data_IF_769920189410
#
_entry.id   IF_769920189410
#
_cell.length_a   1.000
_cell.length_b   1.000
_cell.length_c   1.000
_cell.angle_alpha   90.00
_cell.angle_beta   90.00
_cell.angle_gamma   90.00
#
_symmetry.space_group_name_H-M   'P 1'
#
loop_
_entity.id
_entity.type
_entity.pdbx_description
1 polymer ?
#
# COMPACT_ATOMS: atom_id res chain seq x y z
N UNK A 1 -8.30 -33.14 24.36
CA UNK A 1 -8.68 -31.92 25.51
C UNK A 1 -9.60 -31.37 25.60
N UNK A 2 -10.10 -31.35 26.68
CA UNK A 2 -11.76 -30.57 26.54
C UNK A 2 -11.56 -29.13 26.13
N UNK A 3 -12.52 -28.94 25.37
CA UNK A 3 -12.69 -26.95 24.91
C UNK A 3 -12.98 -26.42 26.25
N UNK A 4 -11.89 -25.23 26.07
CA UNK A 4 -12.39 -24.67 27.68
C UNK A 4 -14.42 -24.17 27.57
N UNK A 5 -14.66 -23.83 28.21
CA UNK A 5 -16.01 -23.01 28.72
C UNK A 5 -16.31 -21.84 28.85
N UNK A 6 -17.06 -20.68 27.56
CA UNK A 6 -16.57 -19.20 27.58
C UNK A 6 -16.40 -18.49 28.99
N UNK A 7 -17.52 -18.86 29.82
CA UNK A 7 -17.44 -18.87 31.50
C UNK A 7 -15.60 -18.81 31.96
N UNK A 8 -14.82 -19.51 31.62
CA UNK A 8 -13.38 -19.69 31.77
C UNK A 8 -12.61 -18.41 31.11
N UNK A 9 -13.23 -18.35 29.96
CA UNK A 9 -12.17 -17.02 28.79
C UNK A 9 -13.12 -16.12 30.01
N UNK A 10 -13.86 -15.68 30.19
CA UNK A 10 -14.46 -14.44 30.93
C UNK A 10 -13.16 -14.14 32.26
N UNK A 11 -13.07 -14.93 32.96
CA UNK A 11 -12.40 -15.18 34.33
C UNK A 11 -11.37 -14.65 33.98
N UNK A 12 -10.55 -15.61 32.66
CA UNK A 12 -9.19 -15.39 31.86
C UNK A 12 -8.47 -13.64 31.60
N UNK A 13 -9.72 -13.18 30.84
CA UNK A 13 -9.95 -11.81 30.21
C UNK A 13 -9.73 -10.50 31.59
N UNK A 14 -10.83 -11.25 32.69
CA UNK A 14 -10.73 -10.11 33.52
C UNK A 14 -9.84 -10.42 34.56
N UNK A 15 -9.37 -11.18 34.63
CA UNK A 15 -8.19 -11.70 35.50
C UNK A 15 -6.87 -10.75 34.68
N UNK A 16 -6.77 -11.01 33.56
CA UNK A 16 -5.74 -9.98 32.69
C UNK A 16 -5.53 -8.68 32.65
N UNK A 17 -6.72 -8.38 32.89
CA UNK A 17 -7.48 -6.91 32.64
C UNK A 17 -6.78 -6.28 34.27
N UNK A 18 -7.11 -7.33 35.48
CA UNK A 18 -6.74 -6.72 36.82
C UNK A 18 -5.64 -6.96 37.50
N UNK A 19 -4.55 -7.65 36.70
CA UNK A 19 -3.52 -8.14 37.13
C UNK A 19 -2.72 -7.12 36.97
N UNK A 20 -1.57 -6.69 38.00
CA UNK A 20 -0.33 -5.68 38.24
C UNK A 20 0.82 -6.52 37.54
N UNK A 21 0.80 -7.83 37.56
CA UNK A 21 1.86 -8.72 36.97
C UNK A 21 1.97 -9.10 35.42
N UNK A 22 3.03 -7.79 34.67
CA UNK A 22 3.11 -8.59 33.47
C UNK A 22 3.10 -9.76 33.00
N UNK A 23 3.98 -10.89 33.98
CA UNK A 23 3.99 -12.16 33.22
C UNK A 23 3.08 -13.23 33.18
N UNK A 24 1.99 -12.52 34.42
CA UNK A 24 0.82 -13.29 34.36
C UNK A 24 -0.26 -12.51 33.16
N UNK A 25 -0.32 -11.33 33.43
CA UNK A 25 -0.65 -10.89 32.12
C UNK A 25 -0.79 -11.17 30.30
N UNK A 26 0.40 -11.70 30.65
CA UNK A 26 0.81 -12.01 29.65
C UNK A 26 0.79 -13.40 29.02
N UNK A 27 1.14 -14.59 30.18
CA UNK A 27 0.11 -15.68 30.04
C UNK A 27 -1.20 -15.91 30.44
N UNK A 28 -2.17 -15.12 30.59
CA UNK A 28 -3.71 -14.77 30.27
C UNK A 28 -4.26 -14.64 29.43
N UNK A 29 -3.29 -13.25 28.47
CA UNK A 29 -3.95 -13.17 27.73
C UNK A 29 -3.28 -14.20 26.23
N UNK A 30 -1.99 -14.62 26.27
CA UNK A 30 -1.73 -16.11 25.52
C UNK A 30 -2.22 -16.80 25.65
N UNK A 31 -3.01 -17.31 26.70
CA UNK A 31 -4.15 -18.57 26.93
C UNK A 31 -5.48 -18.42 25.80
N UNK A 32 -5.86 -16.98 26.12
CA UNK A 32 -7.24 -16.50 25.45
C UNK A 32 -7.27 -16.61 23.65
N UNK A 33 -5.83 -15.90 23.16
CA UNK A 33 -5.39 -16.04 21.92
C UNK A 33 -5.76 -17.39 21.49
N UNK A 34 -4.40 -18.31 22.40
CA UNK A 34 -5.03 -19.96 22.41
C UNK A 34 -6.26 -20.35 21.65
N UNK A 35 -6.92 -20.06 22.66
CA UNK A 35 -8.70 -20.78 23.00
C UNK A 35 -9.46 -20.09 21.62
N UNK A 36 -9.03 -18.94 21.37
CA UNK A 36 -10.28 -18.02 20.23
C UNK A 36 -9.55 -18.24 19.15
N UNK A 37 -8.60 -19.47 19.18
CA UNK A 37 -8.18 -19.40 17.31
C UNK A 37 -8.74 -20.51 16.92
N UNK A 38 -9.78 -21.27 17.81
CA UNK A 38 -11.39 -22.12 16.99
C UNK A 38 -12.20 -21.02 16.98
N UNK A 39 -12.48 -20.86 16.02
CA UNK A 39 -14.15 -20.15 15.36
C UNK A 39 -14.87 -20.38 16.09
N UNK A 40 -15.34 -21.64 16.38
CA UNK A 40 -16.50 -21.69 17.29
C UNK A 40 -16.41 -21.69 18.54
N UNK A 41 -15.56 -21.59 19.23
CA UNK A 41 -15.07 -20.78 20.53
C UNK A 41 -15.15 -19.32 20.53
N UNK A 42 -14.49 -18.80 19.83
CA UNK A 42 -14.58 -17.81 19.68
C UNK A 42 -15.42 -16.90 19.43
N UNK A 43 -16.62 -17.55 18.60
CA UNK A 43 -18.38 -16.77 18.26
C UNK A 43 -18.76 -17.25 19.62
N UNK A 44 -18.75 -18.37 19.89
CA UNK A 44 -19.63 -18.89 21.29
C UNK A 44 -19.17 -17.62 22.80
N UNK A 45 -17.92 -17.52 22.79
CA UNK A 45 -16.97 -16.31 23.71
C UNK A 45 -17.60 -14.61 23.67
N UNK A 46 -17.59 -13.98 22.25
CA UNK A 46 -18.14 -13.23 21.86
C UNK A 46 -19.48 -12.71 22.31
N UNK A 47 -20.15 -13.87 21.73
CA UNK A 47 -21.42 -14.35 22.04
C UNK A 47 -22.48 -13.89 23.41
N UNK A 48 -21.77 -14.77 24.35
CA UNK A 48 -21.69 -14.68 25.82
C UNK A 48 -21.48 -13.78 26.40
N UNK A 49 -19.99 -12.92 26.30
CA UNK A 49 -19.60 -11.75 26.68
C UNK A 49 -20.79 -10.72 26.11
N UNK A 50 -21.51 -10.46 24.92
CA UNK A 50 -22.65 -9.68 24.11
C UNK A 50 -23.93 -10.08 25.47
N UNK A 51 -23.94 -11.20 25.97
CA UNK A 51 -25.38 -11.83 26.04
C UNK A 51 -25.04 -11.07 27.75
N UNK A 52 -24.10 -11.24 28.41
CA UNK A 52 -24.03 -10.77 29.74
C UNK A 52 -23.75 -9.27 30.28
N UNK A 53 -23.31 -8.75 29.13
CA UNK A 53 -22.72 -7.15 29.33
C UNK A 53 -22.75 -6.42 28.54
N UNK A 54 -24.09 -6.87 27.55
CA UNK A 54 -24.09 -5.86 26.34
C UNK A 54 -23.14 -5.41 25.47
N UNK A 55 -23.31 -4.55 25.10
CA UNK A 55 -22.36 -3.07 24.52
C UNK A 55 -21.45 -2.02 25.43
N UNK A 56 -21.89 -2.77 27.04
CA UNK A 56 -21.06 -1.45 27.31
C UNK A 56 -19.70 -1.63 27.89
N UNK A 57 -19.62 -3.07 27.92
CA UNK A 57 -18.19 -3.51 28.10
C UNK A 57 -17.25 -3.62 27.04
N UNK A 58 -17.40 -3.59 25.99
CA UNK A 58 -16.70 -3.41 25.18
C UNK A 58 -15.94 -1.96 24.27
N UNK A 59 -16.26 -1.26 24.48
CA UNK A 59 -15.01 0.00 24.79
C UNK A 59 -14.09 -0.01 25.72
N UNK A 60 -14.66 -0.72 26.67
CA UNK A 60 -13.63 -0.73 27.73
C UNK A 60 -12.41 -1.97 27.37
N UNK A 61 -13.12 -3.09 26.66
CA UNK A 61 -12.19 -4.03 26.57
C UNK A 61 -10.94 -3.38 25.44
N UNK A 62 -11.82 -3.09 24.24
CA UNK A 62 -10.80 -2.51 23.01
C UNK A 62 -10.44 -1.21 23.76
N UNK A 63 -10.63 -0.18 24.42
CA UNK A 63 -9.22 0.30 25.19
C UNK A 63 -8.35 -0.06 25.85
N UNK A 64 -8.22 -1.05 26.55
CA UNK A 64 -7.68 -2.40 27.00
C UNK A 64 -6.66 -2.85 25.97
N UNK A 65 -7.32 -3.07 25.34
CA UNK A 65 -6.71 -4.11 24.17
C UNK A 65 -5.96 -3.51 23.06
N UNK A 66 -6.36 -1.26 22.87
CA UNK A 66 -5.79 -1.43 22.49
C UNK A 66 -4.14 -0.37 23.11
N UNK A 67 -4.51 -0.40 24.51
CA UNK A 67 -3.34 0.48 24.60
C UNK A 67 -2.17 -1.06 25.20
N UNK A 68 -2.35 -1.70 25.36
CA UNK A 68 -1.50 -3.39 25.74
C UNK A 68 -1.19 -3.37 23.94
N UNK A 69 -1.56 -2.89 23.15
CA UNK A 69 -0.86 -3.26 22.04
C UNK A 69 0.07 -1.70 21.48
N UNK A 70 -0.16 -1.48 21.88
CA UNK A 70 0.90 -0.37 21.88
C UNK A 70 1.64 0.32 22.80
N UNK A 71 1.93 -0.50 24.01
CA UNK A 71 2.66 0.32 25.56
C UNK A 71 3.10 -1.01 26.07
N UNK A 72 2.37 -1.88 26.16
CA UNK A 72 2.36 -3.75 26.70
C UNK A 72 3.68 -4.15 26.21
N UNK A 73 4.63 -5.04 27.02
CA UNK A 73 6.16 -5.61 26.40
C UNK A 73 5.47 -6.49 25.32
N UNK A 74 6.65 -7.23 24.78
CA UNK A 74 6.50 -7.83 23.49
C UNK A 74 5.19 -8.70 23.79
N UNK A 75 5.26 -9.46 24.58
CA UNK A 75 4.84 -11.07 24.51
C UNK A 75 3.15 -10.85 24.71
N UNK A 76 2.67 -9.21 25.75
CA UNK A 76 1.78 -9.01 25.81
C UNK A 76 0.79 -8.28 24.74
N UNK A 77 1.67 -7.64 24.27
CA UNK A 77 1.59 -6.44 22.66
C UNK A 77 1.17 -7.57 21.44
N UNK A 78 2.01 -8.80 21.54
CA UNK A 78 1.78 -9.89 20.18
C UNK A 78 0.02 -10.86 20.51
N UNK A 79 0.04 -10.59 21.79
CA UNK A 79 -1.36 -11.35 22.23
C UNK A 79 -2.40 -10.17 22.18
N UNK A 80 -2.10 -9.22 22.90
CA UNK A 80 -3.44 -8.13 22.97
C UNK A 80 -3.95 -7.48 21.28
N UNK A 81 -3.05 -7.80 20.36
CA UNK A 81 -3.17 -7.14 18.94
C UNK A 81 -3.99 -7.85 18.42
N UNK A 82 -3.64 -9.31 18.65
CA UNK A 82 -4.64 -10.70 18.27
C UNK A 82 -6.13 -10.25 18.44
N UNK A 83 -6.32 -10.57 19.86
CA UNK A 83 -7.69 -10.55 20.64
C UNK A 83 -8.19 -9.13 19.90
N UNK A 84 -7.77 -8.08 20.27
CA UNK A 84 -8.15 -6.78 19.72
C UNK A 84 -8.77 -6.81 18.19
N UNK A 85 -8.02 -7.57 17.28
CA UNK A 85 -8.75 -7.49 15.52
C UNK A 85 -10.14 -8.74 15.77
N UNK A 86 -9.87 -9.66 16.91
CA UNK A 86 -10.75 -10.69 16.73
C UNK A 86 -12.37 -9.90 17.33
N UNK A 87 -11.98 -9.07 18.26
CA UNK A 87 -13.10 -8.65 18.82
C UNK A 87 -14.19 -7.45 18.12
N UNK A 88 -12.51 -6.78 17.09
CA UNK A 88 -13.23 -5.49 16.14
C UNK A 88 -14.26 -6.33 14.57
N UNK A 89 -13.74 -7.29 14.42
CA UNK A 89 -14.18 -8.29 13.70
C UNK A 89 -15.58 -8.52 13.61
N UNK A 90 -15.74 -9.33 15.00
CA UNK A 90 -16.98 -9.77 15.62
C UNK A 90 -17.93 -8.57 15.45
N UNK A 91 -17.41 -7.60 16.33
CA UNK A 91 -17.89 -6.50 16.64
C UNK A 91 -18.96 -5.28 15.41
N UNK A 92 -17.93 -5.52 14.10
CA UNK A 92 -18.11 -4.79 12.72
C UNK A 92 -19.81 -6.24 12.29
N UNK A 93 -19.01 -7.55 12.35
CA UNK A 93 -20.43 -8.83 11.89
C UNK A 93 -21.49 -8.21 11.97
N UNK A 94 -21.62 -8.32 13.92
CA UNK A 94 -22.43 -7.82 14.90
C UNK A 94 -23.39 -6.39 14.86
N UNK A 95 -22.43 -5.34 13.97
CA UNK A 95 -23.02 -4.29 13.86
C UNK A 95 -24.83 -4.14 13.22
N UNK A 96 -25.16 -4.87 12.39
CA UNK A 96 -26.28 -4.71 12.03
C UNK A 96 -27.52 -5.08 12.55
N UNK A 97 -27.35 -6.13 13.72
CA UNK A 97 -28.42 -7.02 14.51
C UNK A 97 -28.52 -5.82 15.86
N UNK A 98 -28.28 -4.94 16.02
CA UNK A 98 -28.48 -3.37 16.80
C UNK A 98 -29.73 -3.28 16.83
N UNK A 99 -30.75 -2.83 17.89
CA UNK A 99 -31.62 -2.10 18.42
C UNK A 99 -31.02 -0.66 18.27
N UNK A 100 -31.93 0.50 17.87
CA UNK A 100 -31.23 2.05 18.35
C UNK A 100 -31.39 2.58 19.45
N UNK A 101 -30.21 2.95 19.86
CA UNK A 101 -30.19 3.18 21.13
C UNK A 101 -29.16 2.27 22.17
N UNK A 102 -28.77 1.77 21.17
CA UNK A 102 -27.81 0.30 22.51
C UNK A 102 -26.07 0.09 21.56
N UNK A 103 -25.36 0.76 22.72
CA UNK A 103 -24.08 0.20 22.12
C UNK A 103 -23.62 1.76 21.68
N UNK A 104 -21.94 1.14 21.33
CA UNK A 104 -20.77 2.23 20.20
C UNK A 104 -21.51 2.20 18.89
N UNK A 105 -21.28 3.38 18.68
CA UNK A 105 -21.79 4.14 17.20
C UNK A 105 -20.86 3.84 16.23
N UNK A 106 -21.76 3.60 14.93
CA UNK A 106 -20.70 2.89 14.20
C UNK A 106 -19.48 3.86 13.27
N UNK A 107 -19.97 5.24 13.60
CA UNK A 107 -18.72 6.38 13.17
C UNK A 107 -17.73 5.96 14.66
N UNK A 108 -18.17 5.87 16.02
CA UNK A 108 -16.84 5.53 16.62
C UNK A 108 -16.84 3.66 15.94
N UNK A 109 -16.70 2.73 15.76
CA UNK A 109 -16.31 1.43 15.50
C UNK A 109 -15.89 1.46 14.35
N UNK A 110 -16.16 2.62 13.16
CA UNK A 110 -15.11 2.69 12.24
C UNK A 110 -13.88 4.10 12.67
N UNK A 111 -13.88 4.77 13.83
CA UNK A 111 -13.06 5.12 14.60
C UNK A 111 -11.81 4.36 15.51
N UNK A 112 -12.24 3.16 15.78
CA UNK A 112 -11.53 1.87 16.03
C UNK A 112 -10.90 0.99 15.33
N UNK A 113 -12.06 0.60 14.15
CA UNK A 113 -11.21 0.05 13.09
C UNK A 113 -10.12 1.20 12.29
N UNK A 114 -10.37 2.30 12.44
CA UNK A 114 -8.92 2.87 11.82
C UNK A 114 -7.92 3.51 12.67
N UNK A 115 -8.03 3.05 14.38
CA UNK A 115 -6.94 3.16 14.86
C UNK A 115 -6.40 1.56 15.07
N UNK A 116 -6.66 0.71 15.06
CA UNK A 116 -6.32 -0.71 14.72
C UNK A 116 -5.19 -1.17 13.30
N UNK A 117 -6.16 -0.15 12.05
CA UNK A 117 -4.85 0.17 10.54
C UNK A 117 -4.04 0.87 11.05
N UNK A 118 -3.84 1.64 12.06
CA UNK A 118 -2.63 2.49 12.37
C UNK A 118 -1.65 1.41 13.28
N UNK A 119 -2.08 0.93 14.38
CA UNK A 119 -1.56 -0.10 15.07
C UNK A 119 -0.27 -0.72 13.86
N UNK A 120 -1.13 -1.83 13.41
CA UNK A 120 -0.99 -2.37 12.53
C UNK A 120 0.35 -1.81 11.85
N UNK A 121 0.45 -1.08 10.97
CA UNK A 121 1.22 -0.04 10.07
C UNK A 121 2.42 -0.06 11.19
N UNK A 122 2.17 0.58 12.13
CA UNK A 122 3.31 0.75 13.38
C UNK A 122 3.88 -0.31 13.45
N UNK A 123 3.20 -1.07 13.44
CA UNK A 123 4.37 -2.96 13.96
C UNK A 123 4.93 -3.32 12.74
N UNK A 124 4.73 -2.52 11.60
CA UNK A 124 5.13 -3.28 9.71
C UNK A 124 6.21 -2.54 9.27
N UNK A 125 6.74 -1.81 9.80
CA UNK A 125 7.86 -0.66 9.55
C UNK A 125 8.75 -2.17 9.39
N UNK A 126 10.19 -1.46 8.47
CA UNK A 126 10.76 -2.21 8.18
C UNK A 126 11.93 -2.42 9.00
N UNK A 127 12.02 -1.89 10.10
CA UNK A 127 13.00 -1.68 11.43
C UNK A 127 12.49 -2.19 12.31
N UNK A 128 11.26 -3.12 12.34
CA UNK A 128 10.10 -3.69 13.93
C UNK A 128 10.95 -5.20 13.53
N UNK A 129 10.87 -5.90 14.84
CA UNK A 129 11.41 -7.44 14.68
C UNK A 129 10.84 -8.09 14.10
N UNK A 130 10.77 -9.49 13.88
CA UNK A 130 9.86 -10.31 13.23
C UNK A 130 8.66 -10.53 14.31
N UNK A 131 9.13 -10.39 15.34
CA UNK A 131 8.21 -10.96 16.26
C UNK A 131 6.33 -10.10 16.08
N UNK A 132 7.25 -8.85 15.75
CA UNK A 132 5.89 -7.84 15.78
C UNK A 132 4.94 -7.73 14.42
N UNK A 133 6.10 -8.05 13.09
CA UNK A 133 5.19 -8.50 12.29
C UNK A 133 4.37 -9.42 11.96
N UNK A 134 5.27 -10.26 12.48
CA UNK A 134 4.35 -11.94 13.01
C UNK A 134 2.95 -11.63 13.69
N UNK A 135 3.18 -11.10 14.27
CA UNK A 135 1.54 -10.53 15.10
C UNK A 135 0.94 -9.91 14.99
N UNK A 136 1.67 -8.73 13.63
CA UNK A 136 0.29 -7.91 13.23
C UNK A 136 -0.14 -8.83 12.08
N UNK A 137 -0.05 -9.84 11.14
CA UNK A 137 -0.49 -10.67 10.13
C UNK A 137 -1.52 -12.06 11.30
N UNK A 138 -0.61 -12.40 12.64
CA UNK A 138 -1.70 -13.38 12.95
C UNK A 138 -2.97 -12.56 13.54
N UNK A 139 -2.91 -11.58 13.56
CA UNK A 139 -4.01 -10.49 13.89
C UNK A 139 -5.22 -10.78 13.17
N UNK A 140 -4.73 -10.74 11.55
CA UNK A 140 -5.22 -10.62 10.29
C UNK A 140 -5.78 -12.21 9.97
N UNK A 141 -5.48 -12.74 9.78
CA UNK A 141 -6.19 -14.43 9.86
C UNK A 141 -7.44 -14.85 10.68
N UNK A 142 -7.53 -14.65 11.71
CA UNK A 142 -9.04 -14.95 12.29
C UNK A 142 -10.15 -13.71 11.66
N UNK A 143 -10.12 -13.09 10.86
CA UNK A 143 -10.82 -11.69 10.83
C UNK A 143 -11.54 -12.46 9.48
N UNK A 144 -12.93 -12.30 9.35
CA UNK A 144 -14.03 -12.90 8.14
C UNK A 144 -14.95 -11.85 7.82
N UNK A 145 -15.10 -11.01 8.39
CA UNK A 145 -16.30 -9.90 8.44
C UNK A 145 -15.76 -8.05 7.76
N UNK A 146 -14.82 -8.44 8.58
CA UNK A 146 -13.73 -6.93 8.23
C UNK A 146 -13.28 -7.09 6.72
N UNK A 147 -13.37 -8.44 5.71
CA UNK A 147 -12.96 -8.66 4.30
C UNK A 147 -14.35 -8.27 3.85
N UNK A 148 -15.63 -8.36 3.96
CA UNK A 148 -16.79 -8.08 3.40
C UNK A 148 -16.54 -6.52 3.07
N UNK A 149 -17.71 -6.83 1.61
CA UNK A 149 -17.80 -5.48 1.14
C UNK A 149 -18.86 -4.40 2.05
N UNK A 150 -19.01 -4.60 2.69
CA UNK A 150 -19.42 -3.80 4.23
C UNK A 150 -19.05 -2.66 4.52
N UNK A 151 -17.91 -3.04 4.84
CA UNK A 151 -16.71 -2.43 4.80
C UNK A 151 -16.49 -0.74 4.23
N UNK A 152 -16.63 0.73 5.15
CA UNK A 152 -16.51 1.75 4.58
C UNK A 152 -15.07 1.56 3.46
N UNK A 153 -15.01 1.93 2.24
CA UNK A 153 -14.29 2.08 1.13
C UNK A 153 -12.68 2.25 1.59
N UNK A 154 -12.77 3.57 2.11
CA UNK A 154 -11.26 4.21 2.46
C UNK A 154 -10.88 2.79 3.69
N UNK A 155 -11.31 2.50 4.61
CA UNK A 155 -10.73 0.87 5.44
C UNK A 155 -10.58 -0.03 4.99
N UNK A 156 -11.41 -0.30 3.41
CA UNK A 156 -11.23 -1.09 2.46
C UNK A 156 -9.56 -1.25 1.91
N UNK A 157 -9.57 0.08 1.41
CA UNK A 157 -8.56 0.51 1.00
C UNK A 157 -7.13 0.58 1.63
N UNK A 158 -7.32 1.14 2.90
CA UNK A 158 -6.05 1.22 4.12
C UNK A 158 -5.77 -0.38 4.48
N UNK A 159 -6.39 -1.87 4.24
CA UNK A 159 -6.46 -2.95 4.49
C UNK A 159 -5.57 -3.67 3.40
N UNK A 160 -5.66 -3.29 2.48
CA UNK A 160 -5.43 -3.99 0.75
C UNK A 160 -4.09 -3.08 1.08
N UNK A 161 -4.36 -1.87 0.97
CA UNK A 161 -2.40 -1.89 1.15
C UNK A 161 -1.65 -2.41 2.56
N UNK A 162 -2.34 -2.62 3.58
CA UNK A 162 -1.19 -3.22 4.22
C UNK A 162 -0.90 -4.62 3.89
N UNK A 163 -2.07 -5.24 3.74
CA UNK A 163 -1.60 -6.30 3.11
C UNK A 163 -0.95 -6.94 1.96
N UNK A 164 -0.97 -5.61 0.83
CA UNK A 164 0.46 -5.21 0.00
C UNK A 164 1.30 -5.37 0.34
N UNK A 165 2.17 -4.48 1.49
CA UNK A 165 3.31 -4.58 2.25
C UNK A 165 3.64 -5.67 2.75
N UNK A 166 2.73 -6.81 3.55
CA UNK A 166 2.72 -7.62 4.15
C UNK A 166 3.27 -9.30 3.22
N UNK A 167 2.71 -8.93 1.90
CA UNK A 167 2.97 -9.58 0.84
C UNK A 167 4.41 -9.59 0.00
N UNK A 168 5.03 -7.91 0.54
CA UNK A 168 6.28 -8.24 -0.01
C UNK A 168 7.03 -8.00 1.05
N UNK A 169 7.12 -8.52 2.55
CA UNK A 169 7.49 -8.64 3.67
C UNK A 169 9.31 -9.79 2.87
N UNK A 170 9.76 -9.70 3.78
CA UNK A 170 11.27 -10.55 3.82
C UNK A 170 11.25 -11.95 4.31
N UNK A 171 10.01 -12.38 5.08
CA UNK A 171 9.98 -13.25 6.31
C UNK A 171 8.96 -14.12 4.91
N UNK A 172 9.43 -15.50 5.23
CA UNK A 172 8.70 -16.23 4.07
C UNK A 172 6.94 -16.78 4.75
N UNK A 173 7.12 -16.96 6.44
CA UNK A 173 5.80 -16.98 7.22
C UNK A 173 5.25 -16.38 6.82
N UNK A 174 5.46 -14.99 6.99
CA UNK A 174 4.37 -13.62 7.00
C UNK A 174 3.99 -13.67 5.59
N UNK A 175 4.52 -13.75 4.67
CA UNK A 175 3.83 -14.08 3.35
C UNK A 175 3.18 -14.99 3.15
N UNK A 176 3.27 -16.10 3.56
CA UNK A 176 2.62 -17.22 3.47
C UNK A 176 1.44 -17.08 3.63
N UNK A 177 1.25 -16.38 5.26
CA UNK A 177 -0.14 -16.22 6.07
C UNK A 177 -1.03 -14.87 5.21
N UNK A 178 -0.51 -14.34 4.62
CA UNK A 178 -0.98 -13.03 4.24
C UNK A 178 -1.42 -13.35 2.99
N UNK A 179 -1.10 -14.45 2.27
CA UNK A 179 -1.79 -14.65 0.86
C UNK A 179 -3.02 -14.74 0.73
N UNK A 180 -3.57 -16.10 1.90
CA UNK A 180 -4.90 -16.47 1.94
C UNK A 180 -5.33 -15.12 2.51
N UNK A 181 -5.41 -14.08 3.08
CA UNK A 181 -5.88 -12.77 3.35
C UNK A 181 -6.28 -12.39 2.67
N UNK A 182 -5.19 -11.69 1.35
CA UNK A 182 -5.37 -11.51 -0.13
C UNK A 182 -6.74 -11.90 -0.34
N UNK A 183 -6.30 -13.13 -0.73
CA UNK A 183 -7.60 -14.05 -1.84
C UNK A 183 -8.58 -13.77 -0.97
N UNK A 184 -9.30 -13.87 0.33
CA UNK A 184 -10.54 -13.87 1.11
C UNK A 184 -10.85 -12.55 0.61
N UNK A 185 -9.94 -11.03 0.95
CA UNK A 185 -10.39 -9.84 0.44
C UNK A 185 -10.67 -9.80 -0.61
N UNK A 186 -10.42 -10.34 -2.03
CA UNK A 186 -10.33 -9.71 -3.45
C UNK A 186 -11.97 -11.24 -3.99
N UNK A 187 -11.83 -11.97 -3.11
CA UNK A 187 -12.81 -12.63 -3.49
C UNK A 187 -14.50 -12.46 -2.68
N UNK A 188 -14.04 -11.68 -1.48
CA UNK A 188 -15.37 -11.38 -1.00
C UNK A 188 -16.01 -10.00 -1.83
N UNK A 189 -14.77 -9.14 -2.48
CA UNK A 189 -15.31 -8.20 -3.26
C UNK A 189 -15.21 -8.59 -4.81
N UNK A 190 -15.87 -9.82 -5.05
CA UNK A 190 -16.38 -10.76 -6.09
C UNK A 190 -15.05 -9.96 -7.07
N UNK A 191 -13.80 -10.27 -7.10
CA UNK A 191 -12.81 -10.29 -8.13
C UNK A 191 -12.58 -11.58 -8.60
N UNK A 192 -12.17 -12.26 -8.01
CA UNK A 192 -12.85 -13.63 -8.59
C UNK A 192 -13.90 -14.60 -9.03
N UNK A 193 -14.19 -15.46 -9.77
CA UNK A 193 -14.98 -16.12 -9.94
C UNK A 193 -15.00 -17.60 -9.23
N UNK A 194 -13.79 -17.89 -9.40
CA UNK A 194 -12.85 -19.00 -9.10
C UNK A 194 -11.53 -19.22 -8.02
N UNK A 195 -11.23 -19.20 -6.64
CA UNK A 195 -10.60 -18.53 -5.50
C UNK A 195 -9.05 -19.59 -6.83
N UNK A 196 -8.20 -18.56 -7.20
CA UNK A 196 -7.05 -18.64 -7.95
C UNK A 196 -6.04 -19.68 -6.34
N UNK A 197 -4.59 -20.22 -6.60
CA UNK A 197 -3.86 -20.39 -5.93
C UNK A 197 -2.92 -18.97 -5.59
N UNK A 198 -2.31 -19.21 -3.96
CA UNK A 198 -2.12 -18.68 -2.98
C UNK A 198 -0.85 -17.58 -2.87
N UNK A 199 0.17 -18.35 -4.63
CA UNK A 199 1.73 -18.05 -4.17
C UNK A 199 1.66 -16.51 -3.84
N UNK A 200 2.91 -15.70 -2.97
CA UNK A 200 2.56 -14.65 -2.42
C UNK A 200 3.08 -13.41 -3.37
N UNK A 201 3.56 -14.10 -4.31
CA UNK A 201 4.60 -12.88 -5.58
C UNK A 201 3.13 -12.67 -6.44
N UNK A 202 2.31 -13.82 -6.68
CA UNK A 202 1.42 -13.59 -7.87
C UNK A 202 0.34 -12.89 -7.46
N UNK A 203 0.09 -13.22 -5.78
CA UNK A 203 -0.95 -12.90 -5.04
C UNK A 203 -1.20 -10.98 -5.01
N UNK A 204 0.22 -10.80 -4.75
CA UNK A 204 0.79 -8.96 -4.51
C UNK A 204 0.23 -8.52 -5.95
N UNK A 205 1.01 -9.01 -7.22
CA UNK A 205 -0.04 -8.57 -8.28
C UNK A 205 -1.76 -8.57 -9.13
N UNK A 206 -2.18 -9.63 -8.50
CA UNK A 206 -3.49 -9.73 -8.42
C UNK A 206 -3.83 -8.26 -7.07
N UNK A 207 -3.54 -8.23 -6.44
CA UNK A 207 -4.02 -7.60 -5.24
C UNK A 207 -3.65 -6.03 -5.59
N UNK A 208 -2.86 -5.60 -6.54
CA UNK A 208 -2.35 -4.27 -7.33
C UNK A 208 -3.27 -3.98 -8.53
N UNK A 209 -4.03 -5.42 -9.10
CA UNK A 209 -5.01 -5.06 -10.12
C UNK A 209 -6.14 -5.14 -9.45
N UNK A 210 -6.22 -5.62 -8.42
CA UNK A 210 -7.52 -5.66 -7.71
C UNK A 210 -7.57 -3.76 -7.08
N UNK A 211 -7.13 -3.48 -6.89
CA UNK A 211 -6.38 -2.03 -6.34
C UNK A 211 -6.86 -1.14 -7.80
N UNK A 212 -6.57 -1.37 -8.50
CA UNK A 212 -7.28 -0.71 -9.50
C UNK A 212 -8.43 -0.55 -10.44
N UNK A 213 -9.08 -1.66 -10.39
CA UNK A 213 -10.80 -1.73 -10.46
C UNK A 213 -11.50 -1.64 -9.52
N UNK A 214 -11.17 -1.80 -7.81
CA UNK A 214 -11.82 -1.68 -7.37
C UNK A 214 -12.40 0.13 -7.02
N UNK A 215 -10.86 0.78 -6.79
CA UNK A 215 -10.85 1.92 -6.82
C UNK A 215 -10.26 3.29 -7.88
N UNK A 216 -11.14 3.03 -8.64
CA UNK A 216 -11.44 3.91 -9.93
C UNK A 216 -11.30 5.28 -9.59
N UNK A 217 -12.26 5.22 -8.30
CA UNK A 217 -12.35 7.11 -8.36
C UNK A 217 -11.85 7.61 -7.01
N UNK A 218 -11.11 6.61 -6.63
CA UNK A 218 -10.04 6.90 -5.11
C UNK A 218 -9.27 8.06 -4.98
N UNK A 219 -9.45 8.91 -4.96
CA UNK A 219 -8.13 10.10 -4.55
C UNK A 219 -7.41 9.46 -3.44
N UNK A 220 -7.63 9.14 -2.39
CA UNK A 220 -6.58 8.63 -1.15
C UNK A 220 -5.78 7.26 -2.11
N UNK A 221 -6.45 6.57 -2.81
CA UNK A 221 -5.52 5.68 -3.72
C UNK A 221 -4.54 6.63 -4.94
N UNK A 222 -4.94 7.11 -5.44
CA UNK A 222 -3.98 8.76 -6.18
C UNK A 222 -3.35 8.95 -4.77
N UNK A 223 -3.54 9.41 -4.16
CA UNK A 223 -2.91 10.36 -2.90
C UNK A 223 -1.78 9.11 -2.59
N UNK A 224 -2.05 7.67 -2.09
CA UNK A 224 -1.05 7.11 -1.49
C UNK A 224 0.13 6.50 -2.10
N UNK A 225 -0.33 6.31 -3.30
CA UNK A 225 0.77 5.84 -4.47
C UNK A 225 2.00 6.91 -5.00
N UNK A 226 1.03 8.45 -5.38
CA UNK A 226 2.21 9.07 -5.42
C UNK A 226 3.04 9.64 -3.99
N UNK A 227 2.69 9.26 -2.67
CA UNK A 227 3.78 9.22 -1.50
C UNK A 227 4.76 8.28 -1.90
N UNK A 228 4.14 7.00 -1.75
CA UNK A 228 5.17 5.95 -1.85
C UNK A 228 6.17 6.31 -3.24
N UNK A 229 5.78 7.45 -4.41
CA UNK A 229 6.98 7.30 -5.48
C UNK A 229 7.37 8.76 -4.79
N UNK A 230 6.68 9.61 -4.66
CA UNK A 230 7.88 10.97 -3.82
C UNK A 230 8.50 10.56 -2.32
N UNK A 231 8.63 9.83 -1.80
CA UNK A 231 8.88 9.11 -0.40
C UNK A 231 7.85 10.24 0.86
N UNK A 232 7.14 10.60 -0.07
CA UNK A 232 6.60 11.57 1.64
C UNK A 232 6.28 11.11 2.37
N UNK A 233 5.89 11.66 3.65
CA UNK A 233 5.53 11.14 4.83
C UNK A 233 4.01 11.01 5.46
N UNK A 234 3.40 10.37 5.79
CA UNK A 234 2.16 10.69 5.87
C UNK A 234 1.34 12.04 6.46
N UNK A 235 2.15 12.85 7.66
CA UNK A 235 2.13 14.06 8.04
C UNK A 235 2.36 14.97 6.93
N UNK A 236 3.13 14.72 5.58
CA UNK A 236 3.35 15.87 5.38
C UNK A 236 2.85 16.01 3.94
N UNK A 237 2.51 17.33 3.35
CA UNK A 237 1.83 17.31 1.71
C UNK A 237 2.55 16.68 0.94
N UNK A 238 1.77 16.45 0.05
CA UNK A 238 2.65 15.84 -1.28
C UNK A 238 3.56 17.18 -2.19
N UNK A 239 4.69 16.54 -2.21
CA UNK A 239 5.70 17.82 -3.11
C UNK A 239 6.24 18.77 -2.26
N UNK A 240 6.13 18.72 -0.86
CA UNK A 240 6.58 19.79 -0.35
C UNK A 240 7.79 19.96 0.08
N UNK A 241 8.68 18.49 0.02
CA UNK A 241 10.04 18.03 -0.14
C UNK A 241 10.54 18.38 -1.56
N UNK A 242 11.46 19.05 -1.83
CA UNK A 242 11.98 18.86 -3.12
C UNK A 242 12.83 18.26 -3.69
N UNK A 243 12.96 17.41 -4.71
CA UNK A 243 13.72 16.29 -5.11
C UNK A 243 15.62 16.35 -4.65
N UNK A 244 15.50 17.63 -5.17
CA UNK A 244 16.71 17.84 -4.91
C UNK A 244 17.13 17.25 -3.60
N UNK A 245 16.27 18.13 -2.72
CA UNK A 245 16.31 17.38 -1.19
C UNK A 245 16.43 16.41 -0.47
N UNK A 246 15.40 15.14 -1.29
CA UNK A 246 15.23 13.78 -1.34
C UNK A 246 16.69 13.16 -1.71
N UNK A 247 17.76 13.90 -3.05
CA UNK A 247 18.48 13.49 -3.15
C UNK A 247 19.75 13.21 -1.89
N UNK A 248 19.96 14.37 -2.07
CA UNK A 248 21.22 14.45 -1.11
C UNK A 248 21.15 13.84 0.39
N UNK A 249 19.69 13.71 0.51
CA UNK A 249 19.17 13.02 1.98
C UNK A 249 19.96 11.60 1.60
N UNK A 250 19.25 10.96 0.58
CA UNK A 250 19.52 9.31 0.04
C UNK A 250 21.09 9.48 -0.49
N UNK A 251 21.91 10.37 -0.83
CA UNK A 251 23.37 10.61 -0.82
C UNK A 251 24.36 10.63 0.16
N UNK A 252 24.07 10.61 0.98
CA UNK A 252 24.56 10.96 2.42
C UNK A 252 24.83 9.89 2.61
N UNK A 253 26.28 9.38 3.35
CA UNK A 253 26.94 7.63 3.47
C UNK A 253 25.56 7.81 4.88
N UNK A 254 24.92 7.26 6.13
CA UNK A 254 24.63 6.99 7.13
C UNK A 254 26.07 6.51 8.19
N UNK A 255 26.81 7.33 8.91
CA UNK A 255 27.85 7.03 9.46
C UNK A 255 27.77 6.97 10.99
N UNK A 256 26.59 6.95 11.34
CA UNK A 256 26.68 6.15 12.62
C UNK A 256 26.83 4.70 12.93
N UNK A 257 27.26 4.84 13.97
CA UNK A 257 27.89 3.57 14.25
C UNK A 257 26.95 2.26 15.00
N UNK A 258 25.60 3.02 15.13
CA UNK A 258 24.58 2.30 15.30
C UNK A 258 23.39 2.45 14.21
N UNK A 259 23.75 1.73 12.19
CA UNK A 259 22.36 1.75 11.79
C UNK A 259 21.43 0.92 12.18
N UNK A 260 20.19 1.19 12.59
CA UNK A 260 19.44 -0.16 12.63
C UNK A 260 19.40 -0.86 11.31
N UNK A 261 19.71 -1.39 11.53
CA UNK A 261 19.83 -3.18 9.86
C UNK A 261 18.32 -3.00 9.69
N UNK A 262 18.04 -2.57 8.01
CA UNK A 262 16.79 -2.94 8.00
C UNK A 262 16.61 -4.01 7.85
N UNK A 263 15.62 -4.91 8.54
CA UNK A 263 15.13 -6.06 8.84
C UNK A 263 14.81 -6.61 7.00
N UNK A 264 14.14 -5.97 6.62
CA UNK A 264 13.26 -6.18 5.26
C UNK A 264 14.19 -6.24 4.21
N UNK A 265 15.08 -7.23 4.15
CA UNK A 265 15.66 -7.63 2.41
C UNK A 265 14.71 -7.86 1.42
N UNK A 266 13.62 -8.29 1.77
CA UNK A 266 12.90 -8.68 0.10
C UNK A 266 12.06 -7.93 -0.29
N UNK A 267 12.42 -6.54 0.30
CA UNK A 267 11.11 -5.83 -0.07
C UNK A 267 12.46 -4.70 -1.12
N UNK A 268 11.65 -5.28 -2.42
CA UNK A 268 12.11 -4.33 -3.81
C UNK A 268 11.19 -3.03 -3.78
N UNK A 269 11.99 -1.65 -3.74
CA UNK A 269 11.60 -0.60 -3.50
C UNK A 269 11.47 0.32 -5.03
N UNK A 270 12.42 -0.59 -6.05
CA UNK A 270 12.08 -0.63 -7.43
C UNK A 270 10.73 -1.06 -7.92
N UNK A 271 10.79 -2.32 -7.47
CA UNK A 271 9.92 -3.11 -7.41
C UNK A 271 8.30 -2.52 -7.12
N UNK A 272 8.11 -2.14 -6.61
CA UNK A 272 7.37 -1.07 -5.67
C UNK A 272 6.95 0.22 -6.30
N UNK A 273 7.88 0.98 -6.95
CA UNK A 273 7.98 2.07 -7.29
C UNK A 273 7.09 1.97 -9.32
N UNK A 274 7.57 0.59 -9.45
CA UNK A 274 6.61 0.06 -10.85
C UNK A 274 5.62 -0.14 -10.68
N UNK A 275 4.87 -0.75 -9.27
CA UNK A 275 3.77 -1.32 -9.18
C UNK A 275 2.88 0.23 -8.90
N UNK A 276 3.01 1.33 -8.50
CA UNK A 276 2.64 2.15 -7.84
C UNK A 276 2.52 3.16 -9.07
N UNK A 277 3.40 3.00 -10.05
CA UNK A 277 3.16 4.03 -11.49
C UNK A 277 2.29 3.02 -12.28
N UNK A 278 2.26 1.63 -12.01
CA UNK A 278 1.22 1.02 -12.85
C UNK A 278 0.24 1.18 -12.33
N UNK A 279 -0.23 1.15 -11.14
CA UNK A 279 -1.74 1.79 -10.34
C UNK A 279 -2.30 3.33 -11.20
N UNK A 280 -1.27 4.14 -11.05
CA UNK A 280 -1.33 5.27 -11.58
C UNK A 280 -1.82 5.99 -12.84
N UNK A 281 -1.07 4.91 -13.56
CA UNK A 281 -1.48 4.43 -14.97
C UNK A 281 -2.46 4.01 -15.83
N UNK A 282 -3.10 3.73 -14.57
CA UNK A 282 -4.18 2.64 -14.83
C UNK A 282 -5.52 3.31 -15.52
N UNK A 283 -5.92 3.20 -16.84
CA UNK A 283 -6.84 3.28 -17.28
C UNK A 283 -8.15 3.55 -16.94
N UNK A 284 -8.97 2.93 -15.88
CA UNK A 284 -9.80 3.29 -15.01
C UNK A 284 -9.95 3.90 -14.22
N UNK A 285 -8.68 4.59 -14.01
CA UNK A 285 -8.17 5.50 -13.16
C UNK A 285 -9.30 7.33 -13.52
N UNK A 286 -10.30 7.84 -12.68
CA UNK A 286 -11.12 8.59 -13.28
C UNK A 286 -10.35 10.00 -12.81
N UNK A 287 -9.82 10.88 -14.33
CA UNK A 287 -9.11 11.53 -13.72
C UNK A 287 -9.82 12.72 -13.29
N UNK A 288 -11.24 12.88 -13.34
CA UNK A 288 -12.22 14.24 -12.72
C UNK A 288 -12.14 14.03 -10.82
N UNK A 289 -12.57 12.72 -10.62
CA UNK A 289 -12.92 12.20 -9.23
C UNK A 289 -11.51 11.75 -8.66
N UNK A 290 -10.78 10.99 -9.09
CA UNK A 290 -9.62 10.91 -8.53
C UNK A 290 -7.96 11.05 -8.48
N UNK A 291 -8.37 12.55 -9.25
CA UNK A 291 -6.80 13.20 -9.64
C UNK A 291 -7.48 14.63 -8.89
N UNK A 292 -6.88 15.03 -7.55
CA UNK A 292 -7.23 16.40 -7.81
C UNK A 292 -6.71 17.62 -8.77
N UNK A 293 -7.17 18.57 -9.31
CA UNK A 293 -6.55 19.30 -10.22
C UNK A 293 -5.58 20.06 -9.30
N UNK A 294 -5.27 20.07 -8.64
CA UNK A 294 -4.10 20.74 -8.23
C UNK A 294 -2.89 19.95 -8.20
N UNK A 295 -3.20 18.72 -8.20
CA UNK A 295 -2.05 17.74 -8.20
C UNK A 295 -1.14 17.34 -9.22
N UNK A 296 -1.78 17.52 -11.05
CA UNK A 296 -1.06 17.14 -12.43
C UNK A 296 0.05 18.32 -12.26
N UNK A 297 -0.62 19.58 -11.98
CA UNK A 297 1.09 20.88 -12.44
C UNK A 297 1.57 20.93 -10.73
N UNK A 298 1.39 20.24 -9.68
CA UNK A 298 2.41 19.90 -9.32
C UNK A 298 3.55 19.01 -9.16
N UNK A 299 2.82 18.12 -9.29
CA UNK A 299 3.69 16.76 -9.82
C UNK A 299 4.30 17.00 -11.06
N UNK A 300 3.80 17.50 -12.02
CA UNK A 300 5.07 18.25 -13.46
C UNK A 300 5.88 18.71 -12.79
N UNK A 301 5.88 19.82 -12.29
CA UNK A 301 6.96 21.20 -11.68
C UNK A 301 8.27 20.11 -10.87
N UNK A 302 7.68 19.25 -9.69
CA UNK A 302 8.38 18.45 -8.97
C UNK A 302 9.16 17.00 -9.59
N UNK A 303 8.57 16.83 -11.09
CA UNK A 303 9.35 15.89 -12.11
C UNK A 303 10.13 16.46 -13.22
N UNK A 304 9.77 17.45 -13.59
CA UNK A 304 10.80 19.01 -14.10
C UNK A 304 12.05 19.66 -13.32
N UNK A 305 11.99 19.77 -12.35
CA UNK A 305 12.46 20.23 -11.25
C UNK A 305 14.05 19.15 -10.49
N UNK A 306 13.32 17.91 -10.46
CA UNK A 306 14.02 16.59 -10.49
C UNK A 306 14.88 16.03 -11.70
N UNK A 307 13.95 15.90 -12.47
CA UNK A 307 14.75 15.75 -13.97
C UNK A 307 16.34 16.75 -14.46
N UNK A 308 15.66 17.66 -13.80
CA UNK A 308 16.46 19.15 -14.28
C UNK A 308 17.96 19.08 -12.91
N UNK A 309 17.67 18.26 -12.02
CA UNK A 309 18.53 17.90 -10.89
C UNK A 309 19.72 17.08 -11.17
N UNK A 310 18.90 16.17 -11.38
CA UNK A 310 19.53 14.58 -12.43
C UNK A 310 20.82 14.99 -13.34
N UNK A 311 20.17 15.77 -14.19
CA UNK A 311 20.91 16.33 -15.53
C UNK A 311 22.53 16.98 -14.82
N UNK A 312 21.95 17.86 -13.72
CA UNK A 312 23.25 18.04 -13.20
C UNK A 312 24.09 17.36 -12.30
N UNK A 313 23.98 16.97 -11.66
CA UNK A 313 24.84 16.13 -10.67
C UNK A 313 25.51 14.76 -11.90
N UNK A 314 24.47 14.55 -13.09
CA UNK A 314 25.44 13.94 -13.92
C UNK A 314 26.65 14.11 -14.83
N UNK A 315 26.25 15.87 -14.86
CA UNK A 315 26.94 16.50 -15.82
C UNK A 315 28.33 16.77 -14.88
N UNK A 316 27.85 17.58 -13.32
CA UNK A 316 28.86 17.23 -12.43
C UNK A 316 29.99 16.71 -12.66
N UNK A 317 29.08 15.04 -12.31
CA UNK A 317 30.74 13.85 -12.11
C UNK A 317 30.80 13.01 -13.31
N UNK A 318 30.87 13.72 -14.12
CA UNK A 318 31.97 13.28 -15.47
C UNK A 318 33.51 13.78 -15.09
N UNK A 319 33.38 14.46 -13.96
CA UNK A 319 35.15 14.29 -13.71
C UNK A 319 35.83 13.17 -13.15
N UNK A 320 35.01 11.97 -12.75
CA UNK A 320 35.62 10.17 -12.32
C UNK A 320 36.04 10.17 -10.34
N UNK A 321 34.82 10.54 -9.67
CA UNK A 321 35.32 10.45 -8.14
C UNK A 321 34.31 9.02 -7.73
N UNK A 322 33.52 8.43 -8.60
CA UNK A 322 32.34 7.87 -8.28
C UNK A 322 32.09 6.51 -8.80
N UNK A 323 33.37 6.05 -9.32
CA UNK A 323 33.97 4.74 -10.08
C UNK A 323 32.77 4.23 -11.09
N UNK A 324 32.55 3.13 -11.35
CA UNK A 324 31.82 2.34 -12.80
C UNK A 324 29.91 2.54 -12.47
N UNK A 325 29.73 2.78 -11.34
CA UNK A 325 28.57 2.80 -10.98
C UNK A 325 28.08 4.08 -10.92
N UNK A 326 28.86 5.37 -10.63
CA UNK A 326 28.73 6.88 -10.37
C UNK A 326 27.80 6.90 -9.27
N UNK A 327 26.86 7.79 -9.38
CA UNK A 327 26.30 8.69 -8.00
C UNK A 327 24.92 7.19 -7.65
N UNK A 328 24.64 6.65 -9.04
CA UNK A 328 23.76 5.25 -8.67
C UNK A 328 24.03 4.27 -7.97
N UNK A 329 25.74 3.97 -7.55
CA UNK A 329 26.06 3.08 -6.98
C UNK A 329 25.16 2.54 -5.15
N UNK A 330 24.44 3.46 -4.68
CA UNK A 330 23.75 3.80 -3.33
C UNK A 330 22.48 2.98 -3.90
N UNK A 331 21.65 1.82 -3.46
CA UNK A 331 20.60 1.55 -3.63
C UNK A 331 19.21 2.57 -3.36
N UNK A 332 19.26 2.97 -2.43
CA UNK A 332 18.58 4.24 -2.36
C UNK A 332 18.58 5.58 -3.53
N UNK A 333 19.47 5.72 -3.89
CA UNK A 333 19.69 7.27 -4.68
C UNK A 333 19.35 6.37 -6.29
N UNK A 334 19.83 4.93 -6.34
CA UNK A 334 18.90 4.68 -7.70
C UNK A 334 17.41 4.13 -7.77
N UNK A 335 17.43 3.91 -6.59
CA UNK A 335 15.65 3.77 -5.99
C UNK A 335 14.52 5.10 -6.42
N UNK A 336 15.47 6.02 -6.25
CA UNK A 336 14.97 7.65 -6.13
C UNK A 336 14.73 7.64 -7.46
N UNK A 337 15.89 7.74 -8.27
CA UNK A 337 15.83 7.90 -9.85
C UNK A 337 14.92 6.81 -10.67
N UNK A 338 14.63 5.45 -10.45
CA UNK A 338 13.17 5.26 -10.68
C UNK A 338 12.38 6.15 -10.41
N UNK A 339 11.91 5.77 -9.06
CA UNK A 339 10.57 7.21 -8.66
C UNK A 339 10.59 8.03 -9.49
N UNK A 340 11.47 8.55 -10.22
CA UNK A 340 11.35 10.10 -10.50
C UNK A 340 11.01 9.48 -11.91
N UNK A 341 11.42 8.72 -12.86
CA UNK A 341 11.06 8.25 -14.12
C UNK A 341 9.87 7.66 -13.82
N UNK A 342 9.16 7.12 -12.96
CA UNK A 342 8.18 6.22 -13.13
C UNK A 342 6.87 7.38 -12.36
N UNK A 343 7.44 8.58 -12.21
CA UNK A 343 6.47 9.85 -12.32
C UNK A 343 6.83 10.56 -12.80
N UNK A 344 7.50 10.80 -14.36
CA UNK A 344 7.30 11.83 -15.35
C UNK A 344 6.63 10.79 -16.33
N UNK A 345 6.71 9.09 -16.29
CA UNK A 345 5.85 8.21 -17.23
C UNK A 345 4.37 8.51 -16.77
N UNK A 346 3.95 8.72 -15.43
CA UNK A 346 2.63 8.94 -14.85
C UNK A 346 2.05 10.93 -15.48
N UNK A 347 3.25 11.34 -15.42
CA UNK A 347 2.63 12.91 -16.23
C UNK A 347 2.39 12.68 -17.65
N UNK A 348 3.36 11.76 -18.45
CA UNK A 348 3.01 11.70 -19.64
C UNK A 348 1.52 10.97 -20.13
N UNK A 349 1.36 9.99 -18.98
CA UNK A 349 0.16 9.50 -19.08
C UNK A 349 -1.48 10.23 -18.97
N UNK A 350 -0.87 10.91 -17.79
CA UNK A 350 -2.39 11.68 -17.07
C UNK A 350 -2.72 12.98 -18.41
N UNK A 351 -3.81 13.37 -18.25
CA UNK A 351 -4.15 15.08 -18.91
C UNK A 351 -3.53 16.04 -18.59
N UNK A 352 -3.01 16.36 -19.82
CA UNK A 352 -2.51 17.75 -19.89
C UNK A 352 -2.25 18.57 -21.53
N UNK A 353 -1.87 19.71 -21.16
CA UNK A 353 -1.74 20.16 -22.39
C UNK A 353 -0.28 19.73 -23.17
N UNK A 354 -0.46 19.41 -24.80
CA UNK A 354 0.65 19.31 -25.44
C UNK A 354 2.09 19.84 -25.26
N UNK A 355 2.22 20.94 -24.67
CA UNK A 355 3.61 21.96 -24.32
C UNK A 355 3.72 20.88 -23.56
N UNK A 356 3.60 21.03 -22.22
CA UNK A 356 3.73 20.56 -20.82
C UNK A 356 4.01 19.12 -21.25
N UNK A 357 3.39 18.56 -21.76
CA UNK A 357 3.82 16.92 -21.96
C UNK A 357 5.36 16.63 -22.72
N UNK A 358 5.37 18.18 -23.72
CA UNK A 358 6.46 18.21 -24.36
C UNK A 358 7.92 18.24 -23.36
N UNK A 359 7.60 19.62 -22.35
CA UNK A 359 8.42 19.28 -21.52
C UNK A 359 9.40 18.93 -20.88
N UNK A 360 7.82 17.36 -20.67
CA UNK A 360 8.70 16.50 -19.55
C UNK A 360 9.48 15.56 -20.85
N UNK A 361 8.98 14.87 -21.99
CA UNK A 361 9.70 14.17 -22.75
C UNK A 361 11.00 14.74 -23.28
N UNK A 362 11.33 16.10 -23.34
CA UNK A 362 12.47 16.88 -23.67
C UNK A 362 13.31 16.87 -22.38
N UNK A 363 13.12 17.05 -21.17
CA UNK A 363 13.73 16.75 -20.01
C UNK A 363 14.15 14.75 -19.92
N UNK A 364 13.41 14.33 -20.18
CA UNK A 364 13.90 12.93 -20.12
C UNK A 364 14.89 12.54 -21.38
N UNK A 365 14.73 12.70 -22.41
CA UNK A 365 15.74 13.13 -23.87
C UNK A 365 16.78 13.93 -23.19
N UNK A 366 17.07 15.01 -22.40
CA UNK A 366 18.51 15.43 -21.89
C UNK A 366 19.39 14.41 -21.38
N UNK A 367 17.92 14.52 -19.99
CA UNK A 367 19.24 13.21 -19.19
C UNK A 367 19.32 12.07 -19.87
N UNK A 368 18.89 11.24 -21.31
CA UNK A 368 19.18 10.45 -21.84
C UNK A 368 20.28 10.74 -22.41
N UNK A 369 20.50 11.54 -23.26
CA UNK A 369 21.54 11.91 -23.54
C UNK A 369 22.96 12.74 -23.34
N UNK A 370 22.77 12.84 -21.89
CA UNK A 370 23.73 13.25 -21.09
C UNK A 370 23.91 12.23 -20.14
N UNK A 371 22.97 10.80 -19.91
CA UNK A 371 23.22 9.77 -19.64
C UNK A 371 24.37 8.69 -19.98
N UNK A 372 23.99 8.94 -21.04
CA UNK A 372 24.73 8.05 -22.46
C UNK A 372 26.10 8.67 -22.35
N UNK A 373 26.98 9.90 -22.35
CA UNK A 373 27.92 10.45 -22.41
C UNK A 373 28.74 9.91 -21.24
N UNK A 374 28.08 9.79 -19.86
CA UNK A 374 28.58 9.72 -18.38
C UNK A 374 28.53 8.28 -18.33
N UNK A 375 28.03 7.51 -19.13
CA UNK A 375 27.87 6.10 -19.12
C UNK A 375 26.63 5.96 -17.95
N UNK A 376 25.89 6.28 -17.60
CA UNK A 376 24.82 6.12 -16.65
C UNK A 376 24.22 5.15 -16.68
N UNK A 377 24.19 4.21 -15.19
CA UNK A 377 23.44 2.57 -15.12
C UNK A 377 22.42 2.47 -16.04
N UNK A 378 22.99 1.39 -17.01
CA UNK A 378 21.70 1.14 -17.72
C UNK A 378 20.12 0.90 -17.52
N UNK A 379 20.40 0.17 -16.33
CA UNK A 379 18.38 -0.17 -16.19
C UNK A 379 17.70 1.49 -16.00
N UNK A 380 18.47 2.56 -15.75
CA UNK A 380 17.48 3.92 -15.54
C UNK A 380 17.52 4.69 -17.20
N UNK A 381 18.52 3.83 -18.00
CA UNK A 381 18.56 4.62 -19.33
C UNK A 381 17.47 3.75 -19.97
N UNK A 382 17.56 2.12 -20.00
CA UNK A 382 16.63 1.24 -20.65
C UNK A 382 15.38 1.97 -20.09
N UNK A 383 14.98 2.52 -19.15
CA UNK A 383 13.93 2.71 -18.92
C UNK A 383 13.40 4.08 -18.80
N UNK A 384 14.42 4.98 -19.37
CA UNK A 384 13.65 6.24 -19.75
C UNK A 384 13.53 5.95 -21.33
N UNK A 385 14.30 5.19 -21.93
CA UNK A 385 14.24 5.23 -23.15
C UNK A 385 12.47 4.28 -23.57
N UNK A 386 12.33 3.40 -22.82
CA UNK A 386 10.90 2.52 -22.67
C UNK A 386 9.95 3.81 -22.17
N UNK A 387 10.05 4.65 -21.87
CA UNK A 387 8.98 6.01 -21.23
C UNK A 387 8.53 6.60 -22.47
N UNK A 388 9.88 7.21 -23.05
CA UNK A 388 10.08 8.22 -24.23
C UNK A 388 9.65 7.33 -25.33
N UNK A 389 10.00 6.12 -25.97
CA UNK A 389 9.18 5.47 -26.86
C UNK A 389 7.75 5.08 -26.52
N UNK A 390 7.16 4.61 -25.71
CA UNK A 390 5.80 4.62 -25.32
C UNK A 390 4.89 5.90 -25.48
N UNK A 391 5.52 7.01 -24.76
CA UNK A 391 5.09 8.40 -25.13
C UNK A 391 4.69 9.04 -26.84
N UNK A 392 6.16 8.63 -27.49
CA UNK A 392 5.60 8.89 -29.18
C UNK A 392 4.99 8.06 -29.20
N UNK A 393 4.85 6.96 -29.28
CA UNK A 393 3.45 6.05 -29.48
C UNK A 393 2.30 6.39 -29.46
N UNK A 394 2.07 7.08 -28.18
CA UNK A 394 0.61 7.31 -28.13
C UNK A 394 0.54 8.92 -28.78
N UNK A 395 1.57 9.55 -28.61
CA UNK A 395 1.57 10.77 -30.18
C UNK A 395 1.41 10.63 -31.41
N UNK A 396 1.89 9.53 -32.09
CA UNK A 396 1.78 9.15 -33.25
C UNK A 396 0.23 8.47 -33.45
N UNK A 397 -0.23 7.75 -32.57
CA UNK A 397 -1.82 6.76 -32.38
C UNK A 397 -2.85 7.85 -32.44
N UNK A 398 -2.55 9.08 -31.76
CA UNK A 398 -3.20 9.91 -31.88
C UNK A 398 -3.24 11.13 -33.07
N UNK A 399 -2.05 10.92 -33.60
CA UNK A 399 -2.09 12.11 -34.80
C UNK A 399 -3.16 10.95 -36.18
N UNK A 400 -2.23 9.91 -35.98
CA UNK A 400 -3.41 8.30 -37.28
C UNK A 400 -4.49 8.78 -36.46
N UNK A 401 -5.24 8.67 -35.85
CA UNK A 401 -6.43 7.95 -35.06
C UNK A 401 -7.57 10.19 -35.76
N UNK A 402 -6.25 10.91 -35.78
CA UNK A 402 -7.09 12.60 -36.14
C UNK A 402 -6.55 12.92 -37.83
N UNK A 403 -5.91 11.75 -38.35
CA UNK A 403 -6.13 12.12 -40.44
C UNK A 403 -7.72 11.71 -40.59
N UNK A 404 -8.30 12.11 -41.68
CA UNK A 404 -9.50 11.89 -42.30
C UNK A 404 -9.34 10.78 -43.17
N UNK A 405 -10.20 9.54 -42.53
CA UNK A 405 -10.05 8.00 -43.53
C UNK A 405 -10.73 9.18 -45.24
N UNK A 406 -9.15 8.83 -45.76
CA UNK A 406 -9.33 9.07 -47.60
C UNK A 406 -10.26 8.59 -48.05
N UNK A 407 -11.43 8.39 -47.80
CA UNK A 407 -12.11 7.56 -48.95
C UNK A 407 -12.19 7.34 -49.91
N UNK A 408 -11.55 6.29 -50.16
CA UNK A 408 -10.89 6.11 -51.34
C UNK A 408 -12.61 5.52 -52.32
N UNK A 409 -12.79 6.74 -53.31
CA UNK A 409 -13.93 6.79 -53.64
C UNK A 409 -14.48 5.78 -55.19
N UNK A 410 -14.96 5.15 -54.43
CA UNK A 410 -15.94 3.89 -55.21
C UNK A 410 -16.28 5.11 -56.31
N UNK A 411 -15.66 4.74 -57.26
CA UNK A 411 -16.37 5.28 -58.87
C UNK A 411 -16.73 4.03 -59.22
N UNK A 412 -18.21 3.48 -58.76
CA UNK A 412 -19.00 2.81 -59.66
C UNK A 412 -19.74 3.54 -60.72
N UNK A 413 -19.12 4.35 -61.47
CA UNK A 413 -19.80 4.91 -62.64
C UNK A 413 -19.77 3.89 -63.52
N UNK A 414 -20.25 2.41 -63.42
CA UNK A 414 -20.06 1.45 -64.75
C UNK A 414 -21.67 2.03 -65.22
N UNK A 415 -21.54 2.02 -66.44
CA UNK A 415 -22.48 2.92 -67.53
C UNK A 415 -22.82 1.57 -67.95
N UNK A 416 -24.27 1.16 -67.43
CA UNK A 416 -25.23 0.22 -68.33
C UNK A 416 -25.51 0.88 -69.73
N UNK A 417 -24.74 0.25 -70.98
CA UNK A 417 -24.86 0.34 -72.17
C UNK A 417 -25.39 -1.30 -72.48
N UNK A 418 -26.48 -1.63 -72.26
CA UNK A 418 -27.59 -2.27 -73.65
C UNK A 418 -28.30 -3.30 -72.83
#
# INVERSE_FOLDING_TARGET
MAKPLPSTLHTTLSSAIHTTDTSLQSTYLASLVSALSDRATRDAFFDEEFARYGYQNLPRNLDYLEEQSLTGPPSTMQSALRILGMWLDWGWGRWGERRVGEGMERREMVGRLKRFVRILRRNLRDEDPFDSRHAAVLSLVPLTHLWAPTLPPLLTLSLAILIFDLLSDDDEEIRTLTSPIATTLMTSHNYFRNPPSVLPILTAHRLAKFLTRKFTDSSSLCRESLRRLTSASSSQSLFSTPFAELFERERKEDTSLFIREKQNLYRDDTLDAMTFCYILKNQHLSPSSAIPPETVPQLRCWVLDGLAHLVSVAQDEDGGTDGALGWTRKPEVFTLGIRLICLADVVLHWPGEGEEKWRVRRALGELLEVGERVQMHGLLMERIERVLAASVLDVVTVVYRSLPVVGVGEDTSVGEEK
#
